data_IF_185244992182
#
_entry.id   IF_185244992182
#
_cell.length_a   1.000
_cell.length_b   1.000
_cell.length_c   1.000
_cell.angle_alpha   90.00
_cell.angle_beta   90.00
_cell.angle_gamma   90.00
#
_symmetry.space_group_name_H-M   'P 1'
#
loop_
_entity.id
_entity.type
_entity.pdbx_description
1 polymer ?
#
# COMPACT_ATOMS: atom_id res chain seq x y z
N UNK A 1 -56.19 -21.15 -32.48
CA UNK A 1 -55.46 -21.19 -30.66
C UNK A 1 -54.62 -22.08 -30.52
N UNK A 2 -53.36 -22.06 -30.36
CA UNK A 2 -52.29 -23.28 -29.87
C UNK A 2 -52.97 -23.71 -28.38
N UNK A 3 -53.15 -24.97 -28.45
CA UNK A 3 -52.98 -25.38 -26.89
C UNK A 3 -52.64 -25.25 -25.57
N UNK A 4 -53.54 -24.78 -25.04
CA UNK A 4 -52.67 -24.58 -23.48
C UNK A 4 -51.67 -25.03 -22.82
N UNK A 5 -50.52 -24.71 -22.54
CA UNK A 5 -49.73 -25.34 -21.86
C UNK A 5 -49.83 -25.65 -20.87
N UNK A 6 -50.29 -26.87 -20.36
CA UNK A 6 -50.39 -27.54 -19.25
C UNK A 6 -48.95 -27.97 -18.77
N UNK A 7 -48.86 -27.72 -17.39
CA UNK A 7 -48.06 -27.70 -16.44
C UNK A 7 -48.51 -28.69 -15.22
N UNK A 8 -48.44 -30.05 -15.28
CA UNK A 8 -48.55 -30.67 -14.19
C UNK A 8 -46.80 -30.99 -13.63
N UNK A 9 -46.91 -31.01 -12.20
CA UNK A 9 -46.20 -30.72 -11.19
C UNK A 9 -46.06 -32.25 -10.12
N UNK A 10 -45.44 -33.02 -10.10
CA UNK A 10 -45.92 -33.92 -9.12
C UNK A 10 -45.85 -33.18 -7.61
N UNK A 11 -46.33 -34.08 -6.61
CA UNK A 11 -46.86 -33.54 -5.11
C UNK A 11 -45.19 -33.26 -4.63
N UNK A 12 -43.96 -33.83 -4.99
CA UNK A 12 -42.69 -33.53 -4.49
C UNK A 12 -42.52 -32.21 -5.12
N UNK A 13 -42.47 -32.29 -6.31
CA UNK A 13 -42.13 -30.84 -7.03
C UNK A 13 -42.74 -29.48 -6.73
N UNK A 14 -44.30 -29.84 -6.27
CA UNK A 14 -44.82 -28.78 -5.95
C UNK A 14 -44.23 -28.24 -4.30
N UNK A 15 -44.26 -29.39 -3.49
CA UNK A 15 -43.55 -28.88 -2.26
C UNK A 15 -42.20 -28.07 -2.34
N UNK A 16 -40.53 -28.76 -3.33
CA UNK A 16 -40.03 -27.60 -3.34
C UNK A 16 -39.65 -27.06 -3.75
N UNK A 17 -40.59 -26.22 -5.11
CA UNK A 17 -41.41 -25.07 -5.33
C UNK A 17 -41.82 -24.32 -4.25
N UNK A 18 -42.52 -24.59 -3.12
CA UNK A 18 -43.20 -23.47 -2.00
C UNK A 18 -41.74 -23.56 -0.59
N UNK A 19 -40.98 -24.75 -0.90
CA UNK A 19 -39.85 -24.06 0.25
C UNK A 19 -38.80 -22.79 -0.58
N UNK A 20 -38.33 -23.51 -1.74
CA UNK A 20 -37.77 -22.55 -2.91
C UNK A 20 -38.42 -20.86 -2.63
N UNK A 21 -39.67 -20.50 -2.36
CA UNK A 21 -40.48 -19.52 -2.22
C UNK A 21 -40.02 -18.84 -0.90
N UNK A 22 -39.77 -19.63 -0.06
CA UNK A 22 -39.55 -19.38 1.59
C UNK A 22 -38.19 -19.19 1.97
N UNK A 23 -37.21 -20.00 1.05
CA UNK A 23 -35.44 -20.05 1.21
C UNK A 23 -34.94 -17.89 1.28
N UNK A 24 -34.24 -18.04 2.28
CA UNK A 24 -32.99 -17.04 1.82
C UNK A 24 -32.36 -17.09 0.99
N UNK A 25 -31.79 -15.77 0.61
CA UNK A 25 -30.41 -15.79 -0.58
C UNK A 25 -30.66 -16.03 -2.13
N UNK A 26 -32.35 -16.50 -2.09
CA UNK A 26 -32.56 -16.85 -3.54
C UNK A 26 -33.15 -15.73 -4.28
N UNK A 27 -32.92 -15.29 -5.66
CA UNK A 27 -32.78 -14.46 -6.17
C UNK A 27 -34.67 -13.92 -6.40
N UNK A 28 -34.73 -13.03 -6.21
CA UNK A 28 -37.01 -12.69 -6.20
C UNK A 28 -37.08 -13.32 -7.87
N UNK A 29 -36.52 -12.97 -8.46
CA UNK A 29 -36.94 -13.48 -10.33
C UNK A 29 -37.09 -14.97 -10.01
N UNK A 30 -36.49 -15.95 -9.21
CA UNK A 30 -36.50 -17.12 -9.30
C UNK A 30 -37.92 -17.77 -8.57
N UNK A 31 -37.66 -17.07 -7.52
CA UNK A 31 -38.85 -17.38 -6.31
C UNK A 31 -40.44 -16.85 -7.32
N UNK A 32 -40.59 -15.46 -7.73
CA UNK A 32 -41.42 -15.42 -8.80
C UNK A 32 -42.17 -16.37 -9.72
N UNK A 33 -41.06 -16.61 -10.81
CA UNK A 33 -41.41 -17.76 -11.54
C UNK A 33 -41.80 -18.68 -10.86
N UNK A 34 -41.22 -19.43 -9.72
CA UNK A 34 -41.75 -20.86 -9.37
C UNK A 34 -42.92 -21.09 -8.88
N UNK A 35 -43.57 -19.57 -8.44
CA UNK A 35 -44.87 -19.11 -7.99
C UNK A 35 -45.82 -18.75 -8.95
N UNK A 36 -45.54 -18.49 -10.48
CA UNK A 36 -45.90 -18.19 -11.64
C UNK A 36 -46.42 -20.19 -12.29
N UNK A 37 -45.34 -21.00 -12.08
CA UNK A 37 -45.40 -22.29 -12.15
C UNK A 37 -46.83 -23.35 -11.24
N UNK A 38 -46.92 -22.92 -10.05
CA UNK A 38 -46.93 -23.39 -9.35
C UNK A 38 -48.95 -23.31 -9.26
N UNK A 39 -49.24 -22.16 -9.87
CA UNK A 39 -50.60 -20.99 -9.99
C UNK A 39 -50.57 -21.89 -11.40
N UNK A 40 -50.26 -22.35 -12.27
CA UNK A 40 -50.58 -22.91 -13.21
C UNK A 40 -50.58 -24.58 -13.09
N UNK A 41 -50.31 -25.24 -12.32
CA UNK A 41 -50.50 -26.22 -12.07
C UNK A 41 -51.96 -26.40 -11.31
N UNK A 42 -51.93 -24.85 -10.06
CA UNK A 42 -53.47 -25.50 -9.49
C UNK A 42 -54.42 -24.95 -10.58
N UNK A 43 -54.62 -25.04 -11.76
CA UNK A 43 -55.40 -24.64 -13.33
C UNK A 43 -55.46 -23.61 -13.25
N UNK A 44 -54.87 -22.10 -12.73
CA UNK A 44 -55.08 -20.87 -13.12
C UNK A 44 -54.97 -20.69 -14.80
N UNK A 45 -55.74 -19.89 -15.01
CA UNK A 45 -55.47 -19.45 -16.92
C UNK A 45 -53.99 -18.34 -16.63
N UNK A 46 -53.90 -18.00 -18.27
CA UNK A 46 -51.89 -17.47 -18.04
C UNK A 46 -52.08 -15.84 -17.95
N UNK A 47 -54.39 -15.81 -18.29
CA UNK A 47 -54.10 -14.59 -18.25
C UNK A 47 -54.98 -13.67 -16.66
N UNK A 48 -54.94 -14.75 -16.01
CA UNK A 48 -55.36 -14.52 -14.47
C UNK A 48 -54.28 -14.62 -13.96
N UNK A 49 -52.97 -15.36 -14.46
CA UNK A 49 -51.66 -15.22 -13.20
C UNK A 49 -50.86 -13.84 -13.90
N UNK A 50 -51.14 -13.60 -14.85
CA UNK A 50 -50.63 -12.58 -15.88
C UNK A 50 -50.99 -11.33 -14.95
N UNK A 51 -52.72 -11.13 -15.00
CA UNK A 51 -53.05 -9.98 -13.68
C UNK A 51 -52.83 -10.20 -12.66
N UNK A 52 -53.26 -11.29 -11.88
CA UNK A 52 -52.22 -10.98 -10.77
C UNK A 52 -50.78 -10.89 -9.99
N UNK A 53 -50.09 -11.32 -11.32
CA UNK A 53 -48.51 -10.56 -11.15
C UNK A 53 -48.11 -9.38 -11.38
N UNK A 54 -48.87 -8.31 -12.33
CA UNK A 54 -48.84 -7.45 -13.03
C UNK A 54 -47.42 -7.73 -14.09
N UNK A 55 -48.12 -8.87 -15.21
CA UNK A 55 -46.64 -9.22 -16.29
C UNK A 55 -47.45 -9.28 -17.32
N UNK A 56 -46.57 -9.24 -18.38
CA UNK A 56 -47.44 -9.58 -19.38
C UNK A 56 -47.60 -10.89 -19.66
N UNK A 57 -49.33 -11.64 -20.28
CA UNK A 57 -49.30 -13.01 -20.54
C UNK A 57 -47.79 -13.68 -21.50
N UNK A 58 -47.51 -13.03 -22.40
CA UNK A 58 -46.10 -13.69 -22.87
C UNK A 58 -45.02 -14.05 -21.75
N UNK A 59 -44.89 -13.11 -20.98
CA UNK A 59 -43.94 -13.31 -19.55
C UNK A 59 -44.24 -14.81 -19.06
N UNK A 60 -45.70 -14.86 -19.02
CA UNK A 60 -45.98 -15.71 -18.03
C UNK A 60 -45.93 -17.21 -18.76
N UNK A 61 -45.90 -17.47 -20.54
CA UNK A 61 -45.71 -18.17 -21.22
C UNK A 61 -44.20 -18.51 -21.29
N UNK A 62 -43.47 -17.72 -21.57
CA UNK A 62 -41.99 -18.06 -21.15
C UNK A 62 -41.31 -18.61 -20.02
N UNK A 63 -42.34 -18.16 -18.86
CA UNK A 63 -41.65 -19.26 -17.68
C UNK A 63 -41.95 -20.76 -17.77
N UNK A 64 -43.33 -20.60 -18.07
CA UNK A 64 -43.38 -22.44 -18.86
C UNK A 64 -42.79 -22.63 -19.51
N UNK A 65 -42.41 -21.76 -20.74
CA UNK A 65 -40.92 -22.93 -21.65
C UNK A 65 -40.16 -22.80 -20.80
N UNK A 66 -39.47 -21.96 -19.96
CA UNK A 66 -38.47 -22.25 -19.08
C UNK A 66 -38.60 -23.50 -18.29
N UNK A 67 -39.72 -24.09 -17.69
CA UNK A 67 -39.57 -25.41 -16.92
C UNK A 67 -39.69 -26.35 -18.06
N UNK A 68 -40.55 -26.43 -18.58
CA UNK A 68 -40.88 -27.73 -19.74
C UNK A 68 -39.68 -28.59 -19.90
N UNK A 69 -38.54 -28.30 -19.89
CA UNK A 69 -37.35 -28.85 -20.62
C UNK A 69 -36.23 -29.23 -19.88
N UNK A 70 -35.79 -28.03 -18.61
CA UNK A 70 -34.97 -28.13 -17.66
C UNK A 70 -35.42 -28.02 -16.19
N UNK A 71 -36.90 -27.94 -16.12
CA UNK A 71 -37.66 -28.06 -15.00
C UNK A 71 -36.52 -26.99 -14.18
N UNK A 72 -36.90 -27.77 -12.81
CA UNK A 72 -35.98 -26.28 -11.56
C UNK A 72 -35.09 -25.59 -12.11
N UNK A 73 -33.77 -26.28 -12.90
CA UNK A 73 -32.70 -25.43 -13.18
C UNK A 73 -32.66 -23.82 -14.43
N UNK A 74 -34.44 -24.24 -15.16
CA UNK A 74 -34.98 -23.55 -15.95
C UNK A 74 -35.23 -22.35 -15.13
N UNK A 75 -35.73 -22.26 -13.75
CA UNK A 75 -35.91 -21.11 -12.83
C UNK A 75 -34.66 -20.13 -12.96
N UNK A 76 -33.64 -20.42 -12.87
CA UNK A 76 -32.26 -19.67 -13.00
C UNK A 76 -32.51 -18.64 -14.13
N UNK A 77 -31.52 -17.69 -13.73
CA UNK A 77 -31.04 -16.53 -15.43
C UNK A 77 -29.84 -17.18 -15.58
N UNK A 78 -29.93 -17.81 -16.82
CA UNK A 78 -28.75 -18.07 -17.28
C UNK A 78 -27.40 -16.83 -17.26
N UNK A 79 -26.00 -17.52 -17.43
CA UNK A 79 -25.33 -16.56 -16.67
C UNK A 79 -25.11 -15.29 -18.49
N UNK A 80 -25.57 -14.19 -18.07
CA UNK A 80 -26.12 -13.25 -18.98
C UNK A 80 -24.80 -12.74 -20.09
N UNK A 81 -24.98 -12.68 -21.15
CA UNK A 81 -24.59 -12.10 -22.44
C UNK A 81 -23.65 -10.52 -21.92
N UNK A 82 -23.05 -10.66 -20.80
CA UNK A 82 -22.61 -9.39 -20.86
C UNK A 82 -21.28 -9.44 -21.47
N UNK A 83 -20.75 -8.05 -21.56
CA UNK A 83 -18.86 -8.25 -22.36
C UNK A 83 -17.94 -8.91 -22.67
N UNK A 84 -17.96 -9.84 -23.11
CA UNK A 84 -16.50 -10.65 -22.66
C UNK A 84 -15.41 -9.55 -22.70
N UNK A 85 -14.39 -10.40 -21.18
CA UNK A 85 -13.41 -10.14 -20.97
C UNK A 85 -12.12 -9.61 -22.12
N UNK A 86 -11.82 -8.21 -22.22
CA UNK A 86 -10.33 -7.91 -23.05
C UNK A 86 -9.20 -8.49 -23.12
N UNK A 87 -9.12 -9.47 -21.90
CA UNK A 87 -7.80 -9.90 -21.50
C UNK A 87 -7.94 -11.37 -21.26
N UNK A 88 -6.90 -11.91 -21.01
CA UNK A 88 -6.48 -13.54 -20.61
C UNK A 88 -6.11 -13.62 -19.77
N UNK A 89 -6.43 -14.67 -18.72
CA UNK A 89 -5.20 -15.00 -17.51
C UNK A 89 -3.97 -14.82 -17.46
N UNK A 90 -3.28 -15.05 -19.05
CA UNK A 90 -1.74 -15.04 -19.52
C UNK A 90 -1.15 -13.63 -19.12
N UNK A 91 -2.24 -12.71 -19.22
CA UNK A 91 -1.77 -11.37 -19.69
C UNK A 91 -2.15 -10.68 -18.36
N UNK A 92 -2.60 -11.43 -17.32
CA UNK A 92 -2.59 -10.78 -15.93
C UNK A 92 -1.84 -11.41 -15.10
N UNK A 93 -1.25 -12.93 -15.49
CA UNK A 93 0.11 -13.34 -15.04
C UNK A 93 1.37 -13.16 -15.13
N UNK A 94 1.54 -12.16 -16.46
CA UNK A 94 2.52 -11.64 -17.33
C UNK A 94 2.76 -9.91 -16.35
N UNK A 95 1.33 -9.54 -16.05
CA UNK A 95 1.27 -8.14 -15.28
C UNK A 95 1.81 -8.25 -13.51
N UNK A 96 1.72 -9.58 -12.61
CA UNK A 96 2.28 -10.18 -11.69
C UNK A 96 3.28 -10.03 -11.82
N UNK A 97 4.00 -11.08 -12.73
CA UNK A 97 5.54 -11.55 -12.85
C UNK A 97 6.14 -9.86 -13.01
N UNK A 98 5.71 -9.01 -13.71
CA UNK A 98 6.53 -7.73 -13.97
C UNK A 98 6.23 -7.01 -12.66
N UNK A 99 5.27 -7.34 -11.61
CA UNK A 99 5.43 -6.49 -10.75
C UNK A 99 6.34 -7.29 -9.40
N UNK A 100 6.25 -8.52 -9.72
CA UNK A 100 7.48 -9.36 -8.72
C UNK A 100 9.01 -9.33 -9.20
N UNK A 101 9.04 -9.41 -11.00
CA UNK A 101 10.56 -9.64 -11.00
C UNK A 101 11.00 -7.81 -10.93
N UNK A 102 10.62 -7.15 -11.38
CA UNK A 102 11.20 -5.68 -12.06
C UNK A 102 11.52 -5.00 -10.70
N UNK A 103 12.73 -4.82 -10.22
CA UNK A 103 13.25 -3.66 -9.54
C UNK A 103 12.86 -2.56 -9.45
N UNK A 104 11.51 -2.23 -10.79
CA UNK A 104 11.13 -0.83 -10.99
C UNK A 104 9.74 -0.93 -10.32
N UNK A 105 9.17 0.18 -9.71
CA UNK A 105 7.93 0.51 -9.34
C UNK A 105 7.07 0.65 -10.32
N UNK A 106 5.97 0.57 -10.75
CA UNK A 106 4.62 0.17 -11.31
C UNK A 106 3.07 1.33 -10.58
N UNK A 107 3.45 2.67 -11.68
CA UNK A 107 1.85 3.38 -11.75
C UNK A 107 0.80 2.38 -12.39
N UNK A 108 -0.79 2.59 -12.31
CA UNK A 108 -1.67 1.89 -12.84
C UNK A 108 -1.31 2.23 -14.74
N UNK A 109 -0.54 3.45 -15.18
CA UNK A 109 -1.02 4.08 -16.09
C UNK A 109 0.39 3.24 -16.93
N UNK A 110 1.43 2.67 -16.47
CA UNK A 110 2.67 2.33 -16.83
C UNK A 110 2.56 1.15 -16.84
N UNK A 111 1.48 -0.03 -16.04
CA UNK A 111 0.89 -1.00 -16.47
C UNK A 111 -0.05 -1.32 -17.38
N UNK A 112 -0.86 -0.23 -17.38
CA UNK A 112 -1.80 -0.41 -18.63
C UNK A 112 -1.07 0.06 -20.04
N UNK A 113 0.09 0.81 -20.43
CA UNK A 113 0.83 0.60 -21.08
C UNK A 113 1.39 -0.17 -21.59
N UNK A 114 2.49 -0.91 -20.67
CA UNK A 114 3.32 -1.97 -21.16
C UNK A 114 2.17 -3.31 -21.87
N UNK A 115 1.12 -3.32 -20.93
CA UNK A 115 0.40 -4.11 -21.19
C UNK A 115 0.08 -4.31 -22.83
N UNK A 116 -0.52 -3.03 -22.96
CA UNK A 116 -0.75 -2.73 -24.47
C UNK A 116 0.38 -2.87 -25.32
N UNK A 117 1.33 -2.57 -24.39
CA UNK A 117 2.76 -2.41 -25.86
C UNK A 117 3.74 -4.48 -25.98
N UNK A 118 3.54 -4.85 -24.77
CA UNK A 118 3.98 -6.07 -25.12
C UNK A 118 2.61 -7.37 -25.47
N UNK A 119 1.56 -6.79 -24.55
CA UNK A 119 0.50 -7.93 -25.01
C UNK A 119 -0.44 -7.80 -25.85
N UNK A 120 -0.68 -6.36 -26.61
CA UNK A 120 -1.56 -5.95 -27.21
C UNK A 120 -3.41 -5.53 -26.62
N UNK A 121 -3.09 -5.76 -25.42
CA UNK A 121 -4.20 -5.27 -24.15
C UNK A 121 -4.52 -4.20 -24.12
N UNK A 122 -5.50 -3.55 -24.68
CA UNK A 122 -5.62 -2.18 -23.87
C UNK A 122 -6.78 -2.71 -22.92
N UNK A 123 -6.52 -1.51 -21.57
CA UNK A 123 -7.24 -1.71 -20.52
C UNK A 123 -6.86 -0.31 -19.63
N UNK A 124 -8.25 0.15 -19.40
CA UNK A 124 -7.94 1.33 -18.75
C UNK A 124 -7.12 1.36 -17.30
N UNK A 125 -6.40 2.21 -16.47
CA UNK A 125 -5.95 1.96 -15.54
C UNK A 125 -7.34 1.69 -14.27
N UNK A 126 -8.40 2.41 -14.23
CA UNK A 126 -8.85 1.78 -13.22
C UNK A 126 -9.76 0.68 -13.27
N UNK A 127 -9.58 -0.06 -14.78
CA UNK A 127 -10.21 -1.15 -14.99
C UNK A 127 -8.80 -2.22 -14.08
N UNK A 128 -7.76 -2.35 -14.71
CA UNK A 128 -6.83 -2.78 -13.98
C UNK A 128 -6.74 -2.64 -12.87
N UNK A 129 -6.67 -1.59 -12.09
CA UNK A 129 -6.43 -1.03 -10.42
C UNK A 129 -8.06 -1.99 -9.58
N UNK A 130 -9.29 -2.34 -10.13
CA UNK A 130 -9.90 -2.74 -10.00
C UNK A 130 -9.79 -4.43 -9.74
N UNK A 131 -8.98 -5.29 -11.13
CA UNK A 131 -8.73 -6.36 -11.25
C UNK A 131 -7.62 -6.83 -10.01
N UNK A 132 -6.39 -5.86 -10.22
CA UNK A 132 -5.32 -6.17 -8.94
C UNK A 132 -5.82 -6.53 -7.70
N UNK A 133 -7.06 -5.79 -7.21
CA UNK A 133 -7.57 -5.34 -5.62
C UNK A 133 -8.36 -6.63 -5.88
N UNK A 134 -8.84 -7.21 -6.91
CA UNK A 134 -9.64 -8.18 -6.46
C UNK A 134 -8.98 -9.74 -6.61
N UNK A 135 -7.20 -9.71 -7.19
CA UNK A 135 -6.82 -10.79 -7.14
C UNK A 135 -5.48 -10.50 -5.55
N UNK A 136 -6.17 -9.36 -4.49
CA UNK A 136 -5.33 -9.36 -3.33
C UNK A 136 -4.28 -8.13 -3.05
N UNK A 137 -3.66 -7.53 -4.58
CA UNK A 137 -2.90 -6.36 -4.78
C UNK A 137 -3.40 -5.17 -4.03
N UNK A 138 -2.35 -4.34 -3.20
CA UNK A 138 -2.84 -3.48 -2.66
C UNK A 138 -2.25 -2.42 -3.17
N UNK A 139 -2.42 -0.92 -3.35
CA UNK A 139 -1.42 0.07 -3.22
C UNK A 139 -0.99 0.64 -1.59
N UNK A 140 0.16 0.61 -1.70
CA UNK A 140 1.37 0.33 -0.28
C UNK A 140 2.49 1.80 -0.41
N UNK A 141 2.57 2.70 0.67
CA UNK A 141 3.97 3.15 0.51
C UNK A 141 4.92 2.10 1.05
N UNK A 142 6.04 2.12 -0.01
CA UNK A 142 7.42 1.03 0.18
C UNK A 142 8.29 1.87 1.47
N UNK A 143 8.90 1.40 1.95
CA UNK A 143 10.10 2.03 3.07
C UNK A 143 10.97 1.80 2.90
N UNK A 144 12.06 1.91 3.08
CA UNK A 144 13.43 1.27 3.41
C UNK A 144 13.58 0.71 4.58
N UNK A 145 14.14 -0.43 4.49
CA UNK A 145 14.57 -1.28 5.97
C UNK A 145 16.16 -1.46 5.88
N UNK A 146 16.68 -1.02 6.88
CA UNK A 146 18.31 -1.29 7.67
C UNK A 146 18.28 -2.66 7.95
N UNK A 147 19.34 -3.51 6.83
CA UNK A 147 19.14 -4.63 7.08
C UNK A 147 19.71 -5.21 8.37
N UNK A 148 20.38 -4.97 9.51
CA UNK A 148 20.46 -5.26 10.60
C UNK A 148 19.89 -4.12 11.86
N UNK A 149 19.14 -4.72 12.52
CA UNK A 149 18.84 -4.02 13.60
C UNK A 149 20.05 -4.24 15.25
N UNK A 150 20.34 -3.45 15.62
CA UNK A 150 20.37 -2.93 16.86
C UNK A 150 20.61 -3.92 17.86
N UNK A 151 21.47 -4.78 18.93
CA UNK A 151 20.52 -4.81 19.83
C UNK A 151 19.80 -4.09 21.24
N UNK A 152 17.95 -4.84 21.31
CA UNK A 152 17.76 -4.20 21.89
C UNK A 152 17.96 -3.24 23.11
N UNK A 153 18.89 -4.07 24.16
CA UNK A 153 19.30 -3.72 25.33
C UNK A 153 20.78 -2.41 25.30
N UNK A 154 21.19 -2.66 24.34
CA UNK A 154 21.99 -1.50 23.63
C UNK A 154 21.13 0.01 23.31
N UNK A 155 20.48 0.06 22.47
CA UNK A 155 19.39 0.90 22.45
C UNK A 155 18.48 1.25 23.62
N UNK A 156 18.26 0.36 24.17
CA UNK A 156 17.65 1.01 26.04
C UNK A 156 18.22 1.82 26.59
N UNK A 157 19.74 1.44 26.72
CA UNK A 157 20.47 2.28 27.75
C UNK A 157 21.22 3.37 26.68
N UNK A 158 21.21 3.59 25.50
CA UNK A 158 21.46 4.90 25.16
C UNK A 158 20.19 5.85 24.72
N UNK A 159 18.70 4.89 24.69
CA UNK A 159 17.99 5.85 25.21
C UNK A 159 17.70 6.81 26.75
N UNK A 160 18.06 5.80 27.34
CA UNK A 160 18.19 6.67 28.75
C UNK A 160 19.29 7.46 29.06
N UNK A 161 20.48 7.06 28.69
CA UNK A 161 21.47 8.65 28.38
C UNK A 161 20.94 9.58 27.64
N UNK A 162 20.46 9.37 26.81
CA UNK A 162 20.17 10.78 25.73
C UNK A 162 18.62 11.59 26.84
N UNK A 163 17.32 10.81 27.18
CA UNK A 163 16.57 11.33 27.95
C UNK A 163 17.71 11.69 28.83
N UNK A 164 18.53 11.60 29.88
CA UNK A 164 19.21 12.42 31.10
C UNK A 164 19.80 13.55 30.46
N UNK A 165 20.24 14.04 29.15
CA UNK A 165 21.00 14.79 28.56
C UNK A 165 19.63 15.61 28.08
N UNK A 166 18.36 15.35 28.01
CA UNK A 166 17.20 16.12 27.30
C UNK A 166 16.45 16.77 28.99
N UNK A 167 16.60 16.07 29.90
CA UNK A 167 16.73 16.68 31.22
C UNK A 167 17.35 17.24 31.88
N UNK A 168 18.61 17.57 31.83
CA UNK A 168 19.66 18.43 31.90
C UNK A 168 19.77 19.44 31.05
N UNK A 169 19.22 19.37 29.90
CA UNK A 169 19.26 20.56 29.07
C UNK A 169 18.00 21.54 29.34
N UNK A 170 16.85 21.08 29.47
CA UNK A 170 15.45 21.67 30.07
C UNK A 170 15.99 22.15 31.30
N UNK A 171 16.47 21.62 31.84
CA UNK A 171 16.84 22.49 33.82
C UNK A 171 18.05 23.66 33.24
N UNK A 172 18.71 23.96 32.06
CA UNK A 172 19.61 25.35 31.65
C UNK A 172 20.82 24.45 32.26
N UNK A 173 21.25 23.49 32.68
CA UNK A 173 22.25 22.52 33.28
C UNK A 173 23.71 22.71 32.24
N UNK A 174 23.30 22.29 30.71
CA UNK A 174 23.55 21.84 29.41
C UNK A 174 22.90 22.62 28.01
N UNK A 175 23.69 23.10 27.56
CA UNK A 175 23.84 23.39 25.64
C UNK A 175 23.53 21.76 24.93
N UNK A 176 22.84 21.30 24.50
CA UNK A 176 22.24 20.13 24.02
C UNK A 176 22.46 20.52 22.34
N UNK A 177 23.50 19.73 21.98
CA UNK A 177 23.48 19.69 20.10
C UNK A 177 23.63 18.55 19.61
N UNK A 178 23.02 18.30 18.44
CA UNK A 178 23.02 16.85 17.68
C UNK A 178 23.63 17.58 16.08
N UNK A 179 24.66 16.40 16.10
CA UNK A 179 25.40 16.33 15.12
C UNK A 179 25.08 15.33 13.62
N UNK A 180 24.25 15.48 12.67
CA UNK A 180 23.68 14.25 11.86
C UNK A 180 24.51 14.77 10.24
N UNK A 181 25.13 14.03 9.36
CA UNK A 181 25.11 14.30 8.39
C UNK A 181 23.79 13.85 6.91
N UNK A 182 23.82 15.08 6.53
CA UNK A 182 22.70 14.71 5.35
C UNK A 182 23.20 15.14 3.92
N UNK A 183 22.51 13.75 3.13
CA UNK A 183 22.97 14.23 1.46
C UNK A 183 22.33 14.29 0.90
N UNK A 184 22.55 15.43 -0.26
CA UNK A 184 21.51 15.85 -1.06
C UNK A 184 22.00 15.25 -2.32
N UNK A 185 21.21 14.11 -3.37
CA UNK A 185 22.10 13.58 -4.41
C UNK A 185 20.61 13.97 -5.60
N UNK A 186 21.51 14.29 -7.32
CA UNK A 186 20.37 14.30 -8.16
C UNK A 186 19.98 12.99 -8.24
N UNK A 187 19.68 11.96 -7.25
CA UNK A 187 18.60 10.79 -7.82
C UNK A 187 17.24 11.06 -7.26
N UNK A 188 16.46 10.29 -7.77
CA UNK A 188 14.79 10.72 -7.74
C UNK A 188 14.86 9.80 -6.15
N UNK A 189 14.04 10.18 -5.77
CA UNK A 189 13.82 9.76 -4.05
C UNK A 189 12.56 8.27 -3.95
N UNK A 190 12.39 7.68 -3.05
CA UNK A 190 11.37 6.25 -3.26
C UNK A 190 10.16 7.04 -3.58
N UNK A 191 9.32 6.52 -3.87
CA UNK A 191 8.05 7.24 -4.03
C UNK A 191 7.06 5.61 -3.92
N UNK A 192 5.75 5.62 -3.75
CA UNK A 192 4.69 4.69 -3.60
C UNK A 192 4.92 4.13 -4.94
N UNK A 193 4.42 2.51 -4.53
CA UNK A 193 4.38 1.65 -5.39
C UNK A 193 3.21 -0.15 -5.23
N UNK A 194 3.34 -0.45 -5.47
CA UNK A 194 2.08 -1.85 -5.66
C UNK A 194 3.23 -2.64 -5.07
N UNK A 195 2.77 -3.01 -4.00
CA UNK A 195 3.38 -4.88 -3.72
C UNK A 195 2.58 -5.60 -2.89
N UNK A 196 2.87 -7.45 -2.81
CA UNK A 196 1.84 -7.90 -2.58
C UNK A 196 1.45 -8.14 -1.17
N UNK A 197 0.30 -8.16 -0.77
CA UNK A 197 0.30 -8.63 0.59
C UNK A 197 0.57 -9.22 1.71
N UNK A 198 1.81 -8.49 2.64
CA UNK A 198 2.58 -8.89 2.98
C UNK A 198 3.96 -9.10 2.50
N UNK A 199 4.40 -9.02 1.63
CA UNK A 199 5.81 -8.30 0.95
C UNK A 199 6.33 -6.77 0.73
N UNK A 200 7.57 -6.71 1.07
CA UNK A 200 7.71 -4.98 0.45
C UNK A 200 8.93 -5.14 -0.64
N UNK A 201 8.86 -4.35 -1.63
CA UNK A 201 9.73 -4.04 -2.87
C UNK A 201 10.84 -3.12 -2.55
N UNK A 202 11.85 -3.75 -3.20
CA UNK A 202 13.27 -3.13 -3.23
C UNK A 202 13.50 -2.69 -5.07
N UNK A 203 14.04 -1.43 -5.03
CA UNK A 203 14.71 -0.91 -5.96
C UNK A 203 16.33 -0.80 -5.66
N UNK A 204 17.29 -1.35 -7.01
CA UNK A 204 18.30 -0.87 -7.02
C UNK A 204 19.37 -0.64 -7.65
N UNK A 205 20.60 0.01 -7.03
CA UNK A 205 21.31 1.42 -7.33
C UNK A 205 22.18 1.34 -8.32
N UNK A 206 22.07 2.55 -8.92
CA UNK A 206 22.94 2.45 -10.34
C UNK A 206 24.28 2.96 -10.24
N UNK A 207 25.18 2.39 -10.97
CA UNK A 207 26.27 2.89 -11.32
C UNK A 207 27.02 4.25 -11.02
N UNK A 208 26.13 5.05 -11.83
CA UNK A 208 26.63 6.64 -11.79
C UNK A 208 25.63 7.35 -10.93
N UNK A 209 26.42 7.89 -9.95
CA UNK A 209 25.45 8.80 -8.84
C UNK A 209 25.37 10.58 -9.34
N UNK A 210 25.97 11.05 -9.64
CA UNK A 210 26.01 12.60 -9.84
C UNK A 210 27.15 12.98 -8.76
N UNK A 211 27.41 14.43 -8.65
CA UNK A 211 28.08 14.86 -7.54
C UNK A 211 26.91 15.27 -6.65
N UNK A 212 27.31 14.45 -4.93
CA UNK A 212 26.36 14.78 -3.81
C UNK A 212 27.13 16.36 -3.08
N UNK A 213 26.24 16.88 -2.88
CA UNK A 213 26.25 17.53 -1.69
C UNK A 213 25.98 17.46 -0.83
N UNK A 214 27.31 17.27 0.56
CA UNK A 214 26.81 16.47 1.79
C UNK A 214 26.76 18.23 2.68
N UNK A 215 25.57 17.48 3.79
CA UNK A 215 25.80 18.97 5.04
C UNK A 215 26.19 18.22 6.24
N UNK A 216 27.14 18.16 7.14
CA UNK A 216 27.41 18.41 8.70
C UNK A 216 26.50 19.31 9.67
N UNK A 217 25.37 18.83 10.02
CA UNK A 217 24.63 20.25 10.93
C UNK A 217 24.81 20.19 11.99
N UNK A 218 25.07 20.51 13.39
CA UNK A 218 24.62 20.93 14.55
C UNK A 218 23.33 21.48 14.75
N UNK A 219 22.77 20.84 15.17
CA UNK A 219 20.87 21.05 15.63
C UNK A 219 20.99 21.21 16.98
N UNK A 220 20.64 22.64 17.88
CA UNK A 220 20.07 22.82 19.57
C UNK A 220 19.02 23.27 19.01
N UNK A 221 18.18 22.30 19.45
CA UNK A 221 16.59 22.35 19.32
C UNK A 221 16.09 23.36 20.14
N UNK A 222 15.62 24.52 19.22
CA UNK A 222 14.86 25.53 19.35
C UNK A 222 15.87 27.15 19.45
N UNK A 223 17.09 26.59 19.54
CA UNK A 223 18.41 27.36 19.51
C UNK A 223 19.08 28.46 18.51
N UNK A 224 19.67 26.46 18.14
CA UNK A 224 20.54 26.78 16.90
C UNK A 224 20.54 26.56 15.98
N UNK A 225 21.20 26.52 14.31
CA UNK A 225 21.48 25.32 13.55
C UNK A 225 22.73 26.00 12.62
N UNK A 226 24.07 25.22 13.11
CA UNK A 226 24.96 25.12 12.71
C UNK A 226 25.57 24.29 11.69
N UNK A 227 26.38 24.80 10.29
CA UNK A 227 25.80 23.99 9.17
C UNK A 227 27.38 23.90 8.37
N UNK A 228 28.21 22.90 8.33
CA UNK A 228 28.75 22.84 7.01
C UNK A 228 28.47 22.31 5.75
N UNK A 229 28.80 22.93 4.97
CA UNK A 229 29.11 22.39 3.22
C UNK A 229 29.64 21.45 2.57
N UNK A 230 29.85 20.89 2.12
CA UNK A 230 30.85 19.98 1.56
C UNK A 230 30.42 19.29 -0.12
N UNK A 231 30.77 19.60 -1.36
CA UNK A 231 30.65 18.50 -2.27
C UNK A 231 31.79 17.34 -2.40
N UNK A 232 30.82 16.12 -2.58
CA UNK A 232 31.89 15.06 -2.22
C UNK A 232 31.64 14.44 -0.73
N UNK A 233 32.31 13.91 -0.32
CA UNK A 233 31.89 12.93 1.14
C UNK A 233 33.31 14.06 1.99
N UNK A 234 32.76 13.95 3.39
CA UNK A 234 33.13 14.30 4.77
C UNK A 234 34.48 13.84 5.07
N UNK A 235 35.46 14.02 5.36
CA UNK A 235 36.68 13.60 6.03
C UNK A 235 37.37 14.02 6.99
N UNK A 236 38.23 13.01 7.62
CA UNK A 236 38.80 13.82 9.00
C UNK A 236 38.90 15.36 9.04
N UNK A 237 40.12 15.63 8.32
CA UNK A 237 40.25 16.89 8.15
C UNK A 237 38.71 18.17 8.37
N UNK A 238 38.09 17.65 7.54
CA UNK A 238 36.96 18.53 7.51
C UNK A 238 35.77 18.53 8.27
N UNK A 239 36.26 17.78 9.39
CA UNK A 239 34.97 17.29 10.42
C UNK A 239 35.40 17.96 11.29
N UNK A 240 37.20 17.78 11.56
CA UNK A 240 38.05 18.49 13.15
C UNK A 240 37.56 20.44 12.73
N UNK A 241 37.71 20.56 11.47
CA UNK A 241 37.57 22.15 11.23
C UNK A 241 36.43 22.94 11.94
N UNK A 242 35.36 21.81 11.36
CA UNK A 242 33.90 22.07 12.32
C UNK A 242 33.75 21.97 13.40
N UNK A 243 34.19 21.13 14.10
CA UNK A 243 34.75 20.95 15.49
C UNK A 243 35.10 21.42 16.60
N UNK A 244 36.31 22.42 15.32
CA UNK A 244 37.11 23.46 16.26
C UNK A 244 36.43 24.78 16.00
N UNK A 245 35.48 24.93 15.28
CA UNK A 245 34.64 26.25 15.36
C UNK A 245 33.61 26.03 15.96
N UNK A 246 33.42 25.17 16.64
CA UNK A 246 32.03 24.46 17.61
C UNK A 246 32.63 24.71 18.61
N UNK A 247 33.73 24.32 18.69
CA UNK A 247 34.71 24.27 20.24
C UNK A 247 34.82 25.88 20.88
N UNK A 248 34.89 26.82 19.79
CA UNK A 248 35.49 27.91 19.92
C UNK A 248 34.20 29.12 20.57
N UNK A 249 33.05 28.34 20.07
CA UNK A 249 31.84 29.12 19.85
C UNK A 249 31.34 27.86 21.52
N UNK A 250 31.39 27.08 21.55
CA UNK A 250 31.07 26.50 22.89
C UNK A 250 32.39 27.40 24.35
N UNK A 251 33.06 27.28 23.59
CA UNK A 251 34.12 28.17 24.78
C UNK A 251 33.36 29.56 25.21
N UNK A 252 33.31 30.06 24.02
CA UNK A 252 32.52 31.76 24.70
C UNK A 252 31.44 31.87 25.06
N UNK A 253 30.23 30.69 25.66
CA UNK A 253 29.10 30.46 25.65
C UNK A 253 29.38 30.18 27.39
N UNK A 254 30.09 28.95 27.39
CA UNK A 254 30.46 28.53 28.66
C UNK A 254 31.00 29.67 29.69
N UNK A 255 32.35 30.23 28.90
CA UNK A 255 32.80 31.97 29.94
C UNK A 255 31.91 33.06 29.90
N UNK A 256 30.05 32.78 29.49
CA UNK A 256 29.24 33.86 29.55
C UNK A 256 27.84 32.99 30.61
N UNK A 257 27.65 31.62 30.39
CA UNK A 257 26.71 31.40 30.90
C UNK A 257 27.13 30.02 32.07
N UNK A 258 27.99 29.57 32.22
CA UNK A 258 29.17 28.30 33.11
C UNK A 258 27.96 27.03 32.12
N UNK A 259 27.69 27.32 31.05
CA UNK A 259 26.96 25.80 30.79
C UNK A 259 28.03 25.29 29.84
N UNK A 260 28.44 23.86 29.89
CA UNK A 260 29.07 22.98 28.93
C UNK A 260 28.08 22.79 27.41
N UNK A 261 28.54 23.03 26.65
CA UNK A 261 28.18 22.47 25.30
C UNK A 261 28.13 20.41 25.33
N UNK A 262 27.26 20.00 24.94
CA UNK A 262 27.10 18.47 24.88
C UNK A 262 26.62 18.22 23.23
N UNK A 263 27.68 17.68 22.37
CA UNK A 263 27.56 17.44 21.12
C UNK A 263 27.04 15.78 21.09
N UNK A 264 25.87 15.46 20.94
CA UNK A 264 25.41 13.97 20.38
C UNK A 264 25.59 13.53 18.80
N UNK A 265 26.15 12.65 18.94
CA UNK A 265 26.82 11.90 17.52
C UNK A 265 26.25 10.67 17.00
N UNK A 266 26.57 10.30 16.12
CA UNK A 266 26.70 8.46 15.78
C UNK A 266 27.88 7.96 15.83
N UNK A 267 27.94 6.89 15.58
CA UNK A 267 29.19 6.23 15.08
C UNK A 267 29.91 6.15 14.29
N UNK A 268 29.79 6.80 13.32
CA UNK A 268 30.31 6.97 11.88
C UNK A 268 32.25 7.09 12.14
N UNK A 269 32.85 6.21 11.34
CA UNK A 269 34.12 6.05 11.53
C UNK A 269 34.88 7.70 11.72
N UNK A 270 34.37 8.13 10.78
CA UNK A 270 35.10 9.38 10.95
C UNK A 270 35.22 10.15 12.21
N UNK A 271 33.89 10.15 13.20
CA UNK A 271 34.01 10.83 14.48
C UNK A 271 35.38 9.78 15.88
N UNK A 272 35.24 9.20 14.61
CA UNK A 272 36.34 7.99 15.85
C UNK A 272 37.93 7.85 15.29
N UNK A 273 37.96 8.72 14.09
CA UNK A 273 39.55 8.29 13.63
C UNK A 273 40.14 8.94 14.59
N UNK A 274 41.97 8.49 14.63
CA UNK A 274 42.70 8.62 15.47
C UNK A 274 43.21 10.06 15.34
N UNK A 275 42.92 10.25 14.21
CA UNK A 275 43.38 12.11 14.10
C UNK A 275 42.20 12.83 14.82
N UNK A 276 41.22 12.75 14.97
CA UNK A 276 39.88 13.36 15.56
C UNK A 276 40.07 12.83 17.28
N UNK A 277 40.59 11.52 17.87
CA UNK A 277 40.85 11.90 19.10
C UNK A 277 41.60 12.15 19.94
N UNK A 278 42.82 12.88 19.44
CA UNK A 278 44.06 13.63 19.78
C UNK A 278 43.05 14.88 19.64
N UNK A 279 41.92 15.62 19.40
CA UNK A 279 41.32 16.50 19.84
C UNK A 279 40.25 16.87 20.78
N UNK A 280 39.82 15.29 21.46
CA UNK A 280 39.02 15.49 22.24
C UNK A 280 39.61 16.27 23.85
N UNK A 281 40.46 15.72 24.38
CA UNK A 281 40.70 16.32 25.56
C UNK A 281 41.26 18.21 25.25
N UNK A 282 41.56 18.48 24.00
CA UNK A 282 41.27 19.68 23.64
C UNK A 282 40.07 20.55 23.84
N UNK A 283 39.02 20.05 23.15
CA UNK A 283 37.59 20.19 23.15
C UNK A 283 36.69 20.36 24.35
N UNK A 284 37.05 19.06 25.64
CA UNK A 284 36.65 18.66 26.84
C UNK A 284 36.92 19.75 27.38
N UNK A 285 38.38 20.20 27.67
CA UNK A 285 38.82 21.53 28.14
C UNK A 285 38.08 22.75 28.02
N UNK A 286 37.19 23.31 26.87
CA UNK A 286 36.99 24.42 26.14
C UNK A 286 34.97 24.74 26.29
N UNK A 287 34.46 23.35 27.50
CA UNK A 287 33.32 23.68 27.30
C UNK A 287 32.27 22.67 26.68
#
# INVERSE_FOLDING_TARGET
MPAPLKIDLSEEEDKNLLELQKLAGIPYRVKERAEIIRLRHYGWSVEKIAQYKGKSPHTVRDCFHRWKKPGMEGLWEKMGRGRKKKWKEDDLVYVEKCLEEDSRTYNAAQLARKLARERKVVLSQDRLRKILKARGWVWKRTRYKQPNGDDPQVKLAKKADLDWLFWAHSAGEIRLKFLDESGFSLWSPVSYTYARLGEQKVLEQTKRRGKRLNILGLYSVGVSFDYGLKLGSFKGDTYIKLLEWQAQLAAQHFEKTGEITVIVQDNHPIHRSKQVREYWDKWQQQG
#
